data_IF_337914233263
#
_entry.id   IF_337914233263
#
_cell.length_a   1.000
_cell.length_b   1.000
_cell.length_c   1.000
_cell.angle_alpha   90.00
_cell.angle_beta   90.00
_cell.angle_gamma   90.00
#
_symmetry.space_group_name_H-M   'P 1'
#
loop_
_entity.id
_entity.type
_entity.pdbx_description
1 polymer ?
#
# COMPACT_ATOMS: atom_id res chain seq x y z
N UNK A 1 5.74 -12.59 4.39
CA UNK A 1 5.79 -13.09 3.48
C UNK A 1 6.48 -14.52 3.39
N UNK A 2 6.03 -15.65 3.00
CA UNK A 2 6.11 -16.88 2.91
C UNK A 2 7.54 -17.25 1.73
N UNK A 3 8.14 -17.62 2.18
CA UNK A 3 9.39 -17.99 1.62
C UNK A 3 9.62 -19.69 1.65
N UNK A 4 9.32 -20.11 0.05
CA UNK A 4 9.23 -21.43 0.14
C UNK A 4 10.37 -22.11 0.69
N UNK A 5 10.47 -23.19 1.47
CA UNK A 5 11.12 -23.95 2.22
C UNK A 5 11.77 -23.35 3.55
N UNK A 6 11.03 -22.47 4.25
CA UNK A 6 11.12 -21.41 5.36
C UNK A 6 10.81 -22.11 6.20
N UNK A 7 9.84 -23.57 6.54
CA UNK A 7 9.69 -24.46 7.16
C UNK A 7 8.01 -24.69 7.55
N UNK A 8 7.39 -25.15 8.78
CA UNK A 8 5.85 -25.34 8.87
C UNK A 8 5.51 -24.06 9.17
N UNK A 9 4.27 -23.82 8.02
CA UNK A 9 3.35 -22.44 7.83
C UNK A 9 3.03 -21.73 9.20
N UNK A 10 2.42 -22.34 10.13
CA UNK A 10 2.04 -21.42 11.61
C UNK A 10 3.39 -20.97 12.18
N UNK A 11 4.65 -21.78 12.04
CA UNK A 11 6.30 -21.44 12.75
C UNK A 11 6.38 -19.69 12.32
N UNK A 12 6.54 -19.70 11.22
CA UNK A 12 6.34 -18.81 9.94
C UNK A 12 5.85 -17.32 10.44
N UNK A 13 4.47 -17.75 10.68
CA UNK A 13 3.21 -16.54 11.20
C UNK A 13 3.78 -16.30 12.74
N UNK A 14 4.44 -17.19 13.42
CA UNK A 14 4.94 -16.67 14.77
C UNK A 14 5.76 -16.17 15.01
N UNK A 15 7.13 -16.35 13.86
CA UNK A 15 8.52 -15.75 13.84
C UNK A 15 8.21 -14.00 13.22
N UNK A 16 7.35 -14.27 12.12
CA UNK A 16 6.73 -12.92 11.30
C UNK A 16 6.43 -12.01 12.74
N UNK A 17 5.48 -12.36 13.45
CA UNK A 17 4.52 -11.65 14.56
C UNK A 17 5.07 -11.13 15.47
N UNK A 18 6.36 -11.86 15.99
CA UNK A 18 7.44 -11.52 16.89
C UNK A 18 7.94 -10.86 16.03
N UNK A 19 8.38 -10.38 15.21
CA UNK A 19 9.64 -9.51 13.84
C UNK A 19 8.49 -8.06 14.00
N UNK A 20 7.31 -7.87 13.73
CA UNK A 20 6.57 -7.09 14.04
C UNK A 20 6.29 -6.35 15.26
N UNK A 21 6.29 -7.39 16.30
CA UNK A 21 6.37 -6.59 17.60
C UNK A 21 7.77 -6.38 18.13
N UNK A 22 8.88 -6.76 17.88
CA UNK A 22 10.34 -6.14 17.65
C UNK A 22 10.22 -5.00 17.04
N UNK A 23 9.52 -4.62 15.92
CA UNK A 23 9.88 -4.14 14.99
C UNK A 23 9.09 -2.57 15.31
N UNK A 24 7.49 -2.74 16.31
CA UNK A 24 7.49 -1.31 17.14
C UNK A 24 8.55 -0.88 17.87
N UNK A 25 9.08 -1.94 19.31
CA UNK A 25 10.05 -1.54 19.71
C UNK A 25 11.25 -0.93 19.44
N UNK A 26 11.77 -0.85 18.56
CA UNK A 26 12.74 -0.96 17.93
C UNK A 26 12.69 0.99 16.94
N UNK A 27 11.34 0.69 16.24
CA UNK A 27 11.02 2.53 16.08
C UNK A 27 10.54 2.94 16.88
N UNK A 28 10.25 2.93 18.77
CA UNK A 28 10.22 3.82 19.71
C UNK A 28 11.23 4.14 19.98
N UNK A 29 12.41 3.36 19.66
CA UNK A 29 13.77 4.00 20.19
C UNK A 29 14.12 4.13 19.60
N UNK A 30 14.57 4.37 18.31
CA UNK A 30 14.53 5.24 17.27
C UNK A 30 14.09 6.82 17.03
N UNK A 31 12.62 7.02 17.78
CA UNK A 31 12.11 7.83 17.09
C UNK A 31 11.21 7.96 15.92
N UNK A 32 10.84 6.97 15.35
CA UNK A 32 10.00 6.68 14.66
C UNK A 32 8.85 6.68 15.10
N UNK A 33 7.48 6.81 14.27
CA UNK A 33 6.89 6.95 14.56
C UNK A 33 5.77 6.07 13.87
N UNK A 34 6.37 5.03 13.07
CA UNK A 34 5.54 4.50 11.57
C UNK A 34 6.18 3.47 11.36
N UNK A 35 5.75 2.20 11.21
CA UNK A 35 6.66 1.13 10.40
C UNK A 35 5.67 0.70 9.21
N UNK A 36 6.14 0.75 8.55
CA UNK A 36 4.92 -0.03 7.13
C UNK A 36 6.10 -1.30 6.37
N UNK A 37 4.72 -2.35 6.16
CA UNK A 37 5.06 -3.78 6.34
C UNK A 37 3.26 -4.40 5.88
N UNK A 38 3.72 -5.68 5.58
CA UNK A 38 2.69 -6.49 4.82
C UNK A 38 2.29 -7.72 5.81
N UNK A 39 1.07 -7.45 6.05
CA UNK A 39 -0.02 -8.57 6.84
C UNK A 39 -0.12 -10.04 6.77
N UNK A 40 -0.04 -10.36 5.57
CA UNK A 40 0.04 -11.90 5.24
C UNK A 40 -1.69 -12.03 4.79
N UNK A 41 -2.12 -12.90 4.12
CA UNK A 41 -3.51 -13.39 4.58
C UNK A 41 -3.76 -15.00 3.98
N UNK A 42 -4.28 -15.47 4.72
CA UNK A 42 -5.14 -17.14 4.72
C UNK A 42 -5.94 -17.03 3.41
N UNK A 43 -6.62 -16.07 3.04
CA UNK A 43 -7.51 -16.38 2.17
C UNK A 43 -6.90 -15.75 0.71
N UNK A 44 -6.18 -15.27 0.56
CA UNK A 44 -5.28 -14.80 -0.86
C UNK A 44 -5.14 -15.87 -1.80
N UNK A 45 -4.94 -17.25 -1.93
CA UNK A 45 -5.22 -17.79 -2.53
C UNK A 45 -6.78 -18.21 -3.21
N UNK A 46 -7.69 -18.02 -2.64
CA UNK A 46 -9.30 -17.46 -2.94
C UNK A 46 -9.82 -16.21 -4.03
N UNK A 47 -8.96 -15.10 -4.36
CA UNK A 47 -9.14 -14.19 -4.92
C UNK A 47 -9.62 -13.61 -6.01
N UNK A 48 -8.83 -14.79 -6.94
CA UNK A 48 -9.83 -15.27 -8.18
C UNK A 48 -10.99 -15.83 -8.14
N UNK A 49 -11.81 -16.03 -7.29
CA UNK A 49 -13.21 -17.15 -7.26
C UNK A 49 -13.33 -18.19 -8.03
N UNK A 50 -12.40 -18.99 -8.22
CA UNK A 50 -12.31 -20.08 -8.88
C UNK A 50 -11.13 -21.37 -8.83
N UNK A 51 -11.77 -21.74 -7.90
CA UNK A 51 -13.53 -22.83 -7.80
C UNK A 51 -13.71 -21.76 -6.84
N UNK A 52 -15.44 -21.34 -6.95
CA UNK A 52 -16.24 -20.54 -5.72
C UNK A 52 -15.66 -21.00 -4.55
N UNK A 53 -15.57 -20.17 -3.50
CA UNK A 53 -15.56 -20.51 -2.08
C UNK A 53 -16.76 -20.06 -1.13
N UNK A 54 -17.23 -21.04 0.01
CA UNK A 54 -17.81 -20.28 0.59
C UNK A 54 -17.59 -19.14 1.35
N UNK A 55 -19.36 -18.66 1.46
CA UNK A 55 -18.78 -17.24 2.59
C UNK A 55 -17.98 -17.19 3.52
N UNK A 56 -18.54 -18.51 4.45
CA UNK A 56 -17.62 -18.48 5.52
C UNK A 56 -16.09 -18.71 5.72
N UNK A 57 -15.45 -19.11 4.48
CA UNK A 57 -14.00 -19.48 4.52
C UNK A 57 -13.39 -17.99 3.91
N UNK A 58 -14.30 -16.93 3.99
CA UNK A 58 -13.54 -15.74 3.43
C UNK A 58 -13.78 -14.58 4.98
N UNK A 59 -15.25 -15.29 5.85
CA UNK A 59 -15.43 -15.00 6.90
C UNK A 59 -14.57 -15.15 8.13
N UNK A 60 -13.65 -16.04 7.92
CA UNK A 60 -12.89 -17.00 8.81
C UNK A 60 -12.00 -16.45 9.08
N UNK A 61 -11.36 -16.27 7.23
CA UNK A 61 -10.04 -15.53 7.24
C UNK A 61 -9.98 -14.04 7.97
N UNK A 62 -10.84 -13.26 8.28
CA UNK A 62 -10.90 -12.52 8.39
C UNK A 62 -10.77 -12.52 9.98
N UNK A 63 -11.45 -13.20 10.53
CA UNK A 63 -11.51 -13.52 11.97
C UNK A 63 -10.27 -14.44 12.09
N UNK A 64 -9.69 -14.89 11.48
CA UNK A 64 -8.00 -15.19 11.61
C UNK A 64 -6.96 -14.26 11.46
N UNK A 65 -7.29 -13.23 11.00
CA UNK A 65 -6.76 -12.23 10.63
C UNK A 65 -6.28 -11.35 12.10
N UNK A 66 -7.87 -11.23 12.15
CA UNK A 66 -7.96 -9.79 13.44
C UNK A 66 -7.43 -10.57 14.90
N UNK A 67 -7.57 -12.05 15.24
CA UNK A 67 -7.33 -13.21 16.21
C UNK A 67 -5.78 -12.99 16.21
N UNK A 68 -4.76 -12.82 15.25
CA UNK A 68 -3.08 -13.07 14.66
C UNK A 68 -3.15 -11.12 15.26
N UNK A 69 -3.57 -10.21 14.68
CA UNK A 69 -3.25 -9.00 14.72
C UNK A 69 -3.42 -7.92 15.73
N UNK A 70 -4.51 -8.38 16.26
CA UNK A 70 -4.60 -7.60 17.75
C UNK A 70 -3.76 -8.02 18.86
N UNK A 71 -3.49 -8.54 19.10
CA UNK A 71 -2.22 -9.09 19.84
C UNK A 71 -0.42 -8.20 19.43
N UNK A 72 -0.55 -8.27 18.43
CA UNK A 72 0.80 -7.21 17.34
C UNK A 72 0.55 -5.92 17.81
N UNK A 73 -1.02 -5.35 17.40
CA UNK A 73 -1.44 -4.02 17.56
C UNK A 73 -1.29 -3.31 19.30
N UNK A 74 -1.82 -4.56 20.05
CA UNK A 74 -1.42 -4.02 21.36
C UNK A 74 0.17 -3.61 21.89
N UNK A 75 0.93 -4.48 21.29
CA UNK A 75 2.45 -3.76 21.41
C UNK A 75 2.50 -2.28 20.43
N UNK A 76 2.35 -2.43 19.80
CA UNK A 76 2.23 -1.26 18.43
C UNK A 76 1.58 -0.17 19.50
N UNK A 77 0.45 -0.05 20.00
CA UNK A 77 -0.05 0.79 20.53
C UNK A 77 0.27 1.19 22.26
N UNK A 78 0.60 0.27 22.80
CA UNK A 78 1.86 0.29 24.19
C UNK A 78 3.29 1.23 23.74
N UNK A 79 3.51 1.03 22.38
CA UNK A 79 4.95 1.59 22.31
C UNK A 79 4.75 3.45 21.68
N UNK A 80 3.44 3.61 20.98
CA UNK A 80 3.30 4.59 20.52
C UNK A 80 3.07 4.66 19.40
N UNK A 81 3.67 3.57 18.70
CA UNK A 81 4.03 3.25 17.04
C UNK A 81 3.09 2.77 16.51
N UNK A 82 2.69 3.47 15.26
CA UNK A 82 1.63 3.19 14.07
C UNK A 82 2.22 1.80 13.14
N UNK A 83 1.25 0.99 12.64
CA UNK A 83 1.57 0.28 11.56
C UNK A 83 0.81 0.96 10.34
N UNK A 84 1.43 1.17 9.23
CA UNK A 84 0.98 1.61 7.88
C UNK A 84 0.98 0.51 7.22
N UNK A 85 0.05 -0.60 6.73
CA UNK A 85 -0.39 -1.99 5.79
C UNK A 85 -0.62 -1.34 4.64
N UNK A 86 1.02 -1.91 3.54
CA UNK A 86 0.45 -1.89 2.21
C UNK A 86 -0.54 -2.36 1.62
N UNK A 87 -1.36 -1.74 1.11
CA UNK A 87 -2.61 -2.01 0.01
C UNK A 87 -1.94 -3.58 -1.16
N UNK A 88 -1.71 -4.25 -0.84
CA UNK A 88 -0.87 -5.24 -2.02
C UNK A 88 -1.73 -6.44 -2.00
N UNK A 89 -1.75 -7.16 -3.41
CA UNK A 89 -1.64 -8.54 -3.90
C UNK A 89 -1.24 -9.48 -2.62
N UNK A 90 -1.61 -10.63 -2.35
CA UNK A 90 -1.23 -11.81 -1.58
C UNK A 90 -1.80 -11.32 0.16
N UNK A 91 -1.73 -9.89 -0.07
CA UNK A 91 -2.06 -9.52 1.51
C UNK A 91 -3.69 -9.38 1.93
N UNK A 92 -4.09 -9.14 2.99
CA UNK A 92 -5.49 -9.25 3.40
C UNK A 92 -6.18 -8.13 3.07
N UNK A 93 -5.69 -6.92 2.88
CA UNK A 93 -6.53 -5.91 2.16
C UNK A 93 -5.51 -5.58 0.57
N UNK A 94 -5.96 -5.57 0.00
CA UNK A 94 -5.38 -5.68 -1.54
C UNK A 94 -6.43 -4.82 -2.50
N UNK A 95 -7.39 -4.07 -2.39
CA UNK A 95 -7.64 -3.42 -3.01
C UNK A 95 -9.12 -2.38 -2.29
N UNK A 96 -9.97 -1.24 -2.67
CA UNK A 96 -11.14 -0.29 -1.46
C UNK A 96 -11.60 -1.46 -0.74
N UNK A 97 -12.55 -2.53 -1.19
CA UNK A 97 -13.54 -2.94 -0.57
C UNK A 97 -12.59 -3.92 1.09
N UNK A 98 -11.87 -5.01 0.50
CA UNK A 98 -10.58 -5.36 1.45
C UNK A 98 -10.20 -4.98 2.47
N UNK A 99 -9.99 -3.42 2.45
CA UNK A 99 -9.09 -2.21 3.18
C UNK A 99 -10.57 -1.97 4.20
N UNK A 100 -11.84 -1.70 3.50
CA UNK A 100 -12.87 -1.60 4.47
C UNK A 100 -13.04 -2.89 5.33
N UNK A 101 -13.05 -3.68 4.97
CA UNK A 101 -13.39 -5.19 5.59
C UNK A 101 -11.74 -5.16 6.55
N UNK A 102 -11.01 -5.15 6.23
CA UNK A 102 -9.92 -5.05 6.81
C UNK A 102 -9.66 -4.63 8.58
N UNK A 103 -10.41 -2.99 8.06
CA UNK A 103 -10.39 -2.11 9.12
C UNK A 103 -11.68 -2.33 10.16
N UNK A 104 -12.24 -2.89 9.51
CA UNK A 104 -13.72 -3.42 9.92
C UNK A 104 -13.17 -4.62 11.39
N UNK A 105 -12.48 -5.42 10.89
CA UNK A 105 -12.26 -6.62 11.73
C UNK A 105 -11.47 -6.70 12.52
N UNK A 106 -10.60 -5.08 12.86
CA UNK A 106 -9.66 -4.65 13.79
C UNK A 106 -10.17 -3.39 14.67
N UNK A 107 -11.62 -3.63 14.73
CA UNK A 107 -12.65 -2.50 15.12
C UNK A 107 -11.86 -1.13 15.00
N UNK A 108 -11.27 -1.00 14.07
CA UNK A 108 -10.55 1.00 12.83
C UNK A 108 -9.67 1.17 14.07
N UNK A 109 -8.60 -0.11 15.17
CA UNK A 109 -7.61 0.78 15.50
C UNK A 109 -6.82 1.66 15.09
N UNK A 110 -6.64 2.28 16.06
CA UNK A 110 -5.65 3.79 15.53
C UNK A 110 -4.72 2.90 15.32
N UNK A 111 -3.70 2.48 15.49
CA UNK A 111 -2.49 1.88 15.36
C UNK A 111 -1.89 1.44 13.82
N UNK A 112 -3.32 0.65 13.41
CA UNK A 112 -3.25 0.29 12.13
C UNK A 112 -3.99 1.40 11.14
N UNK A 113 -2.98 1.73 10.10
CA UNK A 113 -3.42 2.28 9.07
C UNK A 113 -2.47 1.95 7.67
N UNK A 114 -2.69 2.44 6.46
CA UNK A 114 -2.59 2.13 5.24
C UNK A 114 -0.94 2.54 4.54
N UNK A 115 -0.30 1.87 4.31
CA UNK A 115 1.03 3.02 2.99
C UNK A 115 0.36 2.89 1.77
N UNK A 116 -0.42 4.04 1.64
CA UNK A 116 -0.94 4.07 0.04
C UNK A 116 0.52 3.72 -1.06
N UNK A 117 0.54 2.97 -1.67
CA UNK A 117 1.35 2.69 -2.97
C UNK A 117 0.27 2.40 -4.67
N UNK A 118 -0.13 3.28 -4.91
CA UNK A 118 -1.08 3.73 -6.21
C UNK A 118 -0.57 2.58 -6.61
N UNK A 119 0.45 1.90 -7.37
CA UNK A 119 0.55 1.05 -8.06
C UNK A 119 0.11 0.12 -8.30
N UNK A 120 -0.08 -0.41 -7.51
CA UNK A 120 -1.08 -2.07 -7.09
C UNK A 120 -2.61 -1.43 -7.21
N UNK A 121 -2.91 -0.09 -6.85
CA UNK A 121 -4.59 -0.07 -6.93
C UNK A 121 -4.65 0.36 -8.68
N UNK A 122 -3.91 0.82 -9.04
CA UNK A 122 -3.87 1.30 -10.62
C UNK A 122 -4.07 -0.08 -11.21
N UNK A 123 -3.31 -1.19 -11.46
CA UNK A 123 -3.30 -2.28 -12.51
C UNK A 123 -4.39 -3.15 -12.46
N UNK A 124 -4.98 -2.73 -10.88
CA UNK A 124 -6.21 -3.69 -10.84
C UNK A 124 -7.56 -2.97 -11.48
N UNK A 125 -7.20 -1.21 -11.46
CA UNK A 125 -8.57 -0.70 -11.69
C UNK A 125 -9.08 -0.01 -10.20
N UNK A 126 -8.78 0.11 -10.03
CA UNK A 126 -9.08 0.43 -8.53
C UNK A 126 -8.69 2.28 -8.66
N UNK A 127 -9.56 3.32 -8.40
CA UNK A 127 -9.30 4.91 -8.14
C UNK A 127 -7.95 4.71 -7.46
N UNK A 128 -7.02 5.25 -7.47
CA UNK A 128 -6.05 4.97 -6.36
C UNK A 128 -6.33 7.09 -5.64
N UNK A 129 -7.04 7.62 -6.38
CA UNK A 129 -7.02 9.49 -6.02
C UNK A 129 -8.30 9.25 -5.08
N UNK A 130 -9.22 8.46 -5.52
CA UNK A 130 -10.72 8.40 -4.78
C UNK A 130 -9.95 7.01 -3.40
N UNK A 131 -9.01 7.01 -3.24
CA UNK A 131 -8.45 6.07 -2.34
C UNK A 131 -7.73 6.84 -1.22
N UNK A 132 -7.32 7.79 -1.50
CA UNK A 132 -6.53 8.66 -0.65
C UNK A 132 -7.57 9.73 0.26
N UNK A 133 -8.88 9.87 -0.40
CA UNK A 133 -9.36 11.48 -0.08
C UNK A 133 -10.59 10.15 1.19
N UNK A 134 -10.87 8.87 0.87
CA UNK A 134 -11.93 8.03 1.24
C UNK A 134 -11.32 7.25 2.22
N UNK A 135 -9.92 7.45 2.41
CA UNK A 135 -9.07 6.66 3.67
C UNK A 135 -8.62 7.88 4.29
N UNK A 136 -8.60 9.16 4.31
CA UNK A 136 -7.50 10.16 4.76
C UNK A 136 -7.40 10.20 6.22
N UNK A 137 -7.88 9.81 6.78
CA UNK A 137 -7.40 9.53 8.80
C UNK A 137 -7.06 8.22 8.70
N UNK A 138 -6.10 7.26 7.80
CA UNK A 138 -5.74 6.13 7.67
C UNK A 138 -4.17 6.23 6.84
N UNK A 139 -4.28 7.36 5.78
CA UNK A 139 -2.80 7.34 5.27
C UNK A 139 -1.83 7.48 6.12
N UNK A 140 -1.53 6.56 6.37
CA UNK A 140 0.39 6.83 7.36
C UNK A 140 1.52 7.04 6.59
N UNK A 141 1.54 6.14 5.55
CA UNK A 141 3.23 6.74 4.69
C UNK A 141 2.41 6.21 3.27
N UNK A 142 3.49 7.34 2.40
CA UNK A 142 2.95 6.68 0.54
C UNK A 142 4.10 6.00 0.34
N UNK A 143 4.06 5.39 -0.47
CA UNK A 143 5.34 4.69 -1.22
C UNK A 143 4.64 5.20 -3.18
N UNK A 144 5.72 5.71 -3.86
CA UNK A 144 5.36 6.69 -5.16
C UNK A 144 6.33 5.30 -6.05
N UNK A 145 5.44 4.50 -6.37
CA UNK A 145 5.82 3.72 -7.42
C UNK A 145 5.05 3.75 -8.72
N UNK A 146 5.46 3.54 -9.57
CA UNK A 146 4.68 3.51 -10.72
C UNK A 146 4.38 2.21 -11.67
N UNK A 147 3.38 2.36 -12.62
CA UNK A 147 2.54 1.44 -12.67
C UNK A 147 2.50 1.85 -14.64
N UNK A 148 2.84 1.62 -15.80
CA UNK A 148 2.30 1.22 -16.96
C UNK A 148 1.66 0.53 -17.79
N UNK A 149 -0.10 0.61 -17.79
CA UNK A 149 -0.80 -0.17 -18.11
C UNK A 149 -0.54 -0.27 -19.84
N UNK A 150 -0.46 -1.57 -20.42
CA UNK A 150 -0.60 -1.50 -21.69
C UNK A 150 -1.48 -1.88 -22.06
N UNK A 151 -2.20 -1.67 -23.50
CA UNK A 151 -3.41 -1.11 -23.89
C UNK A 151 -3.75 -2.61 -23.96
N UNK A 152 -5.12 -3.25 -24.25
CA UNK A 152 -5.33 -4.83 -24.07
C UNK A 152 -4.45 -4.93 -25.58
N UNK A 153 -3.54 -5.95 -25.62
CA UNK A 153 -3.44 -6.69 -27.10
C UNK A 153 -3.97 -7.75 -27.34
N UNK A 154 -4.75 -8.27 -26.41
CA UNK A 154 -5.82 -9.64 -26.62
C UNK A 154 -4.94 -10.76 -26.76
N UNK A 155 -4.08 -11.13 -25.88
CA UNK A 155 -2.97 -12.18 -25.51
C UNK A 155 -2.64 -12.32 -23.99
N UNK A 156 -2.56 -11.17 -23.34
CA UNK A 156 -2.49 -10.87 -21.58
C UNK A 156 -3.02 -10.13 -21.26
N UNK A 157 -4.33 -10.86 -20.13
CA UNK A 157 -4.84 -10.04 -19.11
C UNK A 157 -3.86 -9.37 -17.98
N UNK A 158 -4.81 -9.10 -16.87
CA UNK A 158 -3.79 -8.41 -15.51
C UNK A 158 -3.38 -9.52 -14.89
N UNK A 159 -3.36 -10.65 -14.42
CA UNK A 159 -2.91 -11.82 -14.06
C UNK A 159 -1.37 -12.12 -14.83
N UNK A 160 -1.17 -11.92 -16.07
CA UNK A 160 0.16 -11.32 -16.00
C UNK A 160 0.95 -12.76 -16.99
N UNK A 161 0.14 -13.88 -17.78
CA UNK A 161 0.12 -15.21 -17.90
C UNK A 161 1.50 -15.98 -17.61
N UNK A 162 2.33 -15.73 -16.36
CA UNK A 162 3.39 -15.98 -15.68
C UNK A 162 4.02 -15.46 -16.55
N UNK A 163 4.12 -14.46 -17.55
CA UNK A 163 5.73 -14.00 -17.95
C UNK A 163 6.25 -13.30 -17.19
N UNK A 164 7.67 -13.32 -17.57
CA UNK A 164 8.66 -12.43 -16.90
C UNK A 164 8.31 -10.76 -16.59
N UNK A 165 8.35 -10.12 -15.65
CA UNK A 165 8.38 -8.97 -15.28
C UNK A 165 9.77 -7.94 -16.86
N UNK A 166 9.20 -6.87 -17.46
CA UNK A 166 9.67 -6.43 -18.51
C UNK A 166 8.97 -6.95 -19.46
N UNK A 167 8.53 -8.24 -20.07
CA UNK A 167 8.25 -8.94 -21.27
C UNK A 167 7.26 -8.26 -21.78
N UNK A 168 7.06 -7.46 -22.94
CA UNK A 168 6.47 -6.81 -23.88
C UNK A 168 5.00 -7.04 -24.04
N UNK A 169 4.63 -8.68 -23.98
CA UNK A 169 3.47 -9.44 -24.05
C UNK A 169 2.24 -8.94 -22.69
N UNK A 170 3.16 -8.70 -21.32
CA UNK A 170 2.21 -8.44 -20.18
C UNK A 170 1.65 -7.54 -20.24
N UNK A 171 0.07 -7.59 -19.53
CA UNK A 171 -0.75 -6.45 -19.44
C UNK A 171 -0.73 -5.27 -19.04
N UNK A 172 0.34 -4.99 -17.89
CA UNK A 172 1.38 -3.91 -17.36
C UNK A 172 2.06 -4.74 -16.85
N UNK A 173 3.57 -3.56 -16.57
CA UNK A 173 4.64 -3.52 -15.37
C UNK A 173 4.76 -2.59 -14.66
N UNK A 174 5.70 -2.41 -13.78
CA UNK A 174 5.95 -1.65 -12.87
C UNK A 174 7.24 -0.78 -14.14
N UNK A 175 7.40 0.61 -13.65
CA UNK A 175 8.01 1.40 -14.13
C UNK A 175 8.82 2.64 -13.08
N UNK A 176 9.71 3.09 -13.23
CA UNK A 176 10.25 4.40 -12.79
C UNK A 176 9.16 5.44 -12.45
N UNK A 177 9.13 5.59 -11.49
CA UNK A 177 7.83 6.65 -10.81
C UNK A 177 8.03 8.26 -11.70
N UNK A 178 6.98 8.26 -12.71
CA UNK A 178 6.88 9.57 -12.96
C UNK A 178 7.08 8.86 -15.12
N UNK A 179 7.24 7.47 -14.68
CA UNK A 179 6.77 6.86 -16.77
C UNK A 179 5.97 6.08 -16.80
N UNK A 180 5.56 5.82 -15.63
CA UNK A 180 3.63 5.57 -16.12
C UNK A 180 2.35 6.15 -16.27
N UNK A 181 1.47 5.32 -15.92
CA UNK A 181 0.21 5.82 -15.99
C UNK A 181 -0.60 6.66 -14.70
N UNK A 182 0.42 6.92 -13.45
CA UNK A 182 -0.26 7.45 -12.51
C UNK A 182 -0.11 8.48 -12.74
N UNK A 183 -1.38 9.44 -12.52
CA UNK A 183 -1.61 10.83 -12.24
C UNK A 183 -1.23 11.51 -11.04
N UNK A 184 0.50 11.66 -10.68
CA UNK A 184 1.12 12.58 -9.21
C UNK A 184 0.66 13.56 -9.13
N UNK A 185 0.56 14.34 -9.95
CA UNK A 185 0.00 15.81 -9.93
C UNK A 185 -1.36 15.68 -8.87
N UNK A 186 -2.43 15.06 -9.50
CA UNK A 186 -3.35 14.52 -8.88
C UNK A 186 -3.84 14.05 -7.51
N UNK A 187 -2.69 12.95 -7.45
CA UNK A 187 -2.49 12.34 -5.98
C UNK A 187 -1.82 13.27 -5.39
N UNK A 188 -0.52 14.27 -5.36
CA UNK A 188 -0.24 15.12 -4.62
C UNK A 188 -1.11 16.45 -4.15
N UNK A 189 -2.08 16.56 -5.11
CA UNK A 189 -2.76 17.60 -4.85
C UNK A 189 -4.21 16.90 -3.67
N UNK A 190 -4.57 15.43 -3.66
CA UNK A 190 -5.61 15.02 -3.14
C UNK A 190 -4.82 14.63 -1.65
N UNK A 191 -3.50 14.46 -1.93
CA UNK A 191 -2.86 13.82 0.01
C UNK A 191 -2.57 15.63 0.30
N UNK A 192 -2.31 16.77 -0.56
CA UNK A 192 -3.09 17.95 -0.14
C UNK A 192 -3.76 18.25 0.72
N UNK A 193 -4.93 17.78 -0.37
CA UNK A 193 -6.45 18.30 0.26
C UNK A 193 -6.53 17.56 1.84
N UNK A 194 -6.16 16.40 1.98
CA UNK A 194 -5.88 15.60 3.47
C UNK A 194 -5.53 16.16 4.33
N UNK A 195 -4.28 16.65 4.32
CA UNK A 195 -3.39 17.51 5.38
C UNK A 195 -2.22 16.40 5.48
N UNK A 196 -2.24 15.61 4.46
CA UNK A 196 -0.85 14.47 4.56
C UNK A 196 0.61 15.09 5.18
N UNK A 197 1.13 15.05 5.94
CA UNK A 197 2.66 15.64 6.18
C UNK A 197 3.77 14.37 6.64
N UNK A 198 3.12 12.81 6.43
CA UNK A 198 4.35 12.18 6.56
C UNK A 198 4.94 12.01 5.70
N UNK A 199 5.78 10.91 5.65
CA UNK A 199 7.15 11.27 4.88
C UNK A 199 6.37 10.34 3.89
N UNK A 200 7.38 10.30 2.12
CA UNK A 200 6.88 9.96 0.99
C UNK A 200 8.64 9.07 0.94
N UNK A 201 8.10 8.18 0.24
CA UNK A 201 9.17 6.96 -0.25
C UNK A 201 9.04 6.96 -1.45
N UNK A 202 10.19 7.09 -2.19
CA UNK A 202 10.29 6.09 -3.51
C UNK A 202 10.09 4.44 -3.70
N UNK A 203 9.77 3.74 -3.93
CA UNK A 203 10.07 2.44 -4.28
C UNK A 203 9.44 1.86 -5.78
N UNK A 204 11.09 1.85 -5.99
CA UNK A 204 11.31 1.71 -7.59
C UNK A 204 11.48 0.47 -8.31
N UNK A 205 10.60 0.30 -9.45
CA UNK A 205 11.00 -1.09 -9.83
C UNK A 205 11.27 -0.43 -11.46
N UNK A 206 11.75 -0.81 -12.15
CA UNK A 206 11.37 -1.46 -13.91
C UNK A 206 12.70 -2.28 -14.22
N UNK A 207 12.19 -3.14 -14.78
CA UNK A 207 12.66 -3.48 -16.00
C UNK A 207 13.49 -3.56 -16.76
N UNK A 208 13.61 -2.53 -17.11
CA UNK A 208 13.87 -1.61 -18.66
C UNK A 208 14.93 -0.96 -18.41
N UNK A 209 15.21 0.08 -17.12
CA UNK A 209 15.95 1.28 -16.49
C UNK A 209 17.18 0.81 -15.56
N UNK A 210 18.05 1.21 -15.77
CA UNK A 210 19.33 1.04 -14.54
C UNK A 210 18.74 1.77 -13.09
N UNK A 211 18.72 1.15 -11.89
CA UNK A 211 18.25 1.20 -10.73
C UNK A 211 18.84 2.11 -10.40
N UNK A 212 20.12 2.67 -10.21
CA UNK A 212 20.97 3.55 -10.00
C UNK A 212 20.19 5.44 -10.56
N UNK A 213 20.46 4.97 -11.79
CA UNK A 213 19.48 6.01 -13.17
C UNK A 213 18.18 6.49 -12.00
N UNK A 214 17.14 5.39 -12.45
CA UNK A 214 16.20 5.44 -12.32
C UNK A 214 15.50 6.28 -10.92
N UNK A 215 16.20 5.81 -9.51
CA UNK A 215 15.78 6.01 -8.61
C UNK A 215 15.98 7.43 -8.40
N UNK A 216 17.00 7.83 -8.69
CA UNK A 216 18.00 9.13 -8.50
C UNK A 216 16.15 10.40 -9.60
N UNK A 217 16.01 9.72 -10.13
CA UNK A 217 15.27 10.20 -11.55
C UNK A 217 14.29 10.41 -11.09
N UNK A 218 13.19 9.64 -10.15
CA UNK A 218 11.95 9.28 -9.52
C UNK A 218 12.04 10.33 -8.88
N UNK A 219 13.43 10.58 -7.34
CA UNK A 219 12.91 11.47 -6.36
C UNK A 219 13.17 12.93 -7.22
N UNK A 220 13.86 12.78 -8.33
CA UNK A 220 13.82 14.35 -8.70
C UNK A 220 12.58 14.82 -9.35
N UNK A 221 11.48 13.62 -10.14
CA UNK A 221 10.26 14.38 -10.68
C UNK A 221 9.45 14.56 -9.56
N UNK A 222 9.17 13.62 -8.61
CA UNK A 222 8.24 13.55 -7.03
C UNK A 222 8.43 15.02 -6.52
N UNK A 223 10.28 15.50 -5.80
CA UNK A 223 10.04 16.32 -5.50
C UNK A 223 9.51 18.00 -6.21
N UNK A 224 9.43 18.04 -7.18
CA UNK A 224 9.11 18.86 -8.68
C UNK A 224 7.61 19.16 -8.34
N UNK A 225 6.83 18.05 -7.69
CA UNK A 225 5.33 17.87 -7.06
C UNK A 225 5.30 18.39 -5.86
N UNK A 226 5.60 18.57 -5.16
CA UNK A 226 6.22 19.11 -3.51
C UNK A 226 5.65 20.50 -3.64
N UNK A 227 5.32 21.50 -3.75
CA UNK A 227 4.82 22.35 -3.75
C UNK A 227 4.65 22.69 -2.96
N UNK A 228 4.75 24.32 -2.33
CA UNK A 228 4.03 24.89 -0.82
C UNK A 228 2.43 25.63 -0.99
N UNK A 229 1.76 24.92 0.33
CA UNK A 229 0.59 25.57 0.06
C UNK A 229 0.36 26.54 0.00
N UNK A 230 -0.50 27.49 -0.06
CA UNK A 230 -0.52 28.61 -0.11
C UNK A 230 -0.94 29.55 1.46
N UNK A 231 -0.14 29.97 1.87
CA UNK A 231 -0.48 30.33 3.73
C UNK A 231 -1.93 31.79 3.64
N UNK A 232 -2.65 31.83 2.52
CA UNK A 232 -3.60 32.42 2.97
C UNK A 232 -4.59 31.59 1.60
N UNK A 233 -6.24 32.04 1.77
CA UNK A 233 -7.17 31.35 1.18
C UNK A 233 -7.30 32.16 -0.31
N UNK A 234 -7.40 31.59 -1.56
CA UNK A 234 -7.46 32.35 -2.65
C UNK A 234 -8.27 33.75 -2.32
N UNK A 235 -9.38 33.71 -1.98
CA UNK A 235 -10.36 34.98 -1.33
C UNK A 235 -9.96 35.54 -0.53
N UNK A 236 -8.96 35.42 0.36
CA UNK A 236 -8.43 36.29 1.53
C UNK A 236 -8.87 38.00 1.40
N UNK A 237 -8.26 38.03 -0.20
CA UNK A 237 -8.60 39.51 -0.24
C UNK A 237 -9.70 40.03 -0.13
N UNK A 238 -11.25 39.16 -0.52
CA UNK A 238 -12.74 39.66 -0.47
C UNK A 238 -13.27 39.07 0.73
N UNK A 239 -12.50 38.60 1.92
CA UNK A 239 -13.43 37.82 2.88
C UNK A 239 -12.66 39.03 4.38
N UNK A 240 -12.54 40.33 3.40
CA UNK A 240 -12.00 41.40 4.90
C UNK A 240 -13.25 42.73 4.15
N UNK A 241 -14.23 42.39 3.71
CA UNK A 241 -15.41 43.87 3.74
C UNK A 241 -16.61 43.55 4.29
#
# INVERSE_FOLDING_TARGET
PYVWGDGEAEGVRQRAAADMQRAARVARKLGVDTVVGFTGSKIWPYVAMFPPVPANVIDAGYEDFAARWNPILDVYDSEGVRFAHEVHPSEIAYDYWTTVRTLDSIEHRASFGLNWDPSHLLWQGVDPIGFITDFADRIYHVDCKDTRLRPPTGRSGILGSHLPWGDPRRGWDFVSTGHGDMHWEDAFRALGSIGYAGPISIEWEDAGMDRLHGAAEAVTAIRSLLWKRPEASFDAAFSNQ
#
